data_IF_843212908584
#
_entry.id   IF_843212908584
#
_cell.length_a   1.000
_cell.length_b   1.000
_cell.length_c   1.000
_cell.angle_alpha   90.00
_cell.angle_beta   90.00
_cell.angle_gamma   90.00
#
_symmetry.space_group_name_H-M   'P 1'
#
loop_
_entity.id
_entity.type
_entity.pdbx_description
1 polymer ?
#
# COMPACT_ATOMS: atom_id res chain seq x y z
N UNK A 1 -22.14 42.49 -25.57
CA UNK A 1 -21.96 42.00 -24.74
C UNK A 1 -20.90 40.89 -24.21
N UNK A 2 -19.95 41.74 -23.65
CA UNK A 2 -18.64 41.46 -23.61
C UNK A 2 -18.18 41.04 -21.98
N UNK A 3 -18.36 39.29 -22.33
CA UNK A 3 -17.80 38.43 -20.78
C UNK A 3 -16.76 39.19 -20.09
N UNK A 4 -17.10 39.62 -18.80
CA UNK A 4 -16.06 40.06 -17.99
C UNK A 4 -15.68 38.82 -17.17
N UNK A 5 -14.51 38.12 -18.20
CA UNK A 5 -13.32 36.95 -17.26
C UNK A 5 -13.24 38.41 -16.38
N UNK A 6 -13.52 38.47 -15.29
CA UNK A 6 -12.98 38.29 -13.93
C UNK A 6 -11.31 37.68 -13.97
N UNK A 7 -10.22 38.36 -13.31
CA UNK A 7 -8.95 37.91 -13.15
C UNK A 7 -8.91 36.42 -12.30
N UNK A 8 -9.72 36.35 -11.56
CA UNK A 8 -10.00 35.22 -10.30
C UNK A 8 -9.88 33.65 -11.12
N UNK A 9 -10.48 33.29 -11.68
CA UNK A 9 -10.36 31.75 -12.26
C UNK A 9 -9.45 31.87 -13.42
N UNK A 10 -8.69 32.40 -13.71
CA UNK A 10 -7.63 32.50 -14.86
C UNK A 10 -5.72 31.67 -13.60
N UNK A 11 -6.26 32.90 -12.67
CA UNK A 11 -5.02 32.87 -11.15
C UNK A 11 -5.84 31.31 -10.53
N UNK A 12 -6.71 31.49 -10.32
CA UNK A 12 -6.93 29.80 -10.03
C UNK A 12 -6.78 28.60 -10.28
N UNK A 13 -7.09 28.75 -11.49
CA UNK A 13 -6.67 27.68 -12.76
C UNK A 13 -4.66 27.60 -12.49
N UNK A 14 -4.29 28.81 -12.61
CA UNK A 14 -2.39 28.87 -13.16
C UNK A 14 -2.32 27.72 -11.37
N UNK A 15 -2.56 28.57 -10.40
CA UNK A 15 -2.65 27.40 -9.78
C UNK A 15 -2.51 26.02 -9.28
N UNK A 16 -3.94 25.87 -9.87
CA UNK A 16 -4.30 24.12 -9.81
C UNK A 16 -3.40 23.62 -10.48
N UNK A 17 -3.15 24.15 -11.71
CA UNK A 17 -2.25 23.55 -12.45
C UNK A 17 -0.86 23.31 -12.27
N UNK A 18 -0.28 24.88 -11.46
CA UNK A 18 1.17 24.78 -10.82
C UNK A 18 1.63 23.49 -9.74
N UNK A 19 0.33 23.42 -8.86
CA UNK A 19 0.32 22.37 -7.98
C UNK A 19 0.74 20.71 -8.48
N UNK A 20 -0.17 20.46 -10.02
CA UNK A 20 -0.38 19.16 -10.24
C UNK A 20 0.60 18.92 -10.91
N UNK A 21 1.77 20.07 -11.55
CA UNK A 21 2.64 19.72 -11.92
C UNK A 21 3.89 19.63 -10.81
N UNK A 22 3.78 20.29 -10.23
CA UNK A 22 5.12 20.36 -8.52
C UNK A 22 4.70 19.44 -8.20
N UNK A 23 3.53 18.52 -7.52
CA UNK A 23 3.54 17.27 -7.15
C UNK A 23 4.11 16.28 -8.05
N UNK A 24 3.37 16.55 -9.15
CA UNK A 24 3.44 14.97 -10.31
C UNK A 24 4.75 14.88 -10.86
N UNK A 25 6.04 16.05 -10.53
CA UNK A 25 7.73 15.69 -10.46
C UNK A 25 7.77 14.88 -9.18
N UNK A 26 7.35 14.73 -8.48
CA UNK A 26 8.06 14.01 -7.62
C UNK A 26 7.74 12.36 -7.89
N UNK A 27 6.94 11.86 -8.73
CA UNK A 27 6.35 10.55 -9.15
C UNK A 27 7.59 10.52 -10.29
N UNK A 28 8.24 11.33 -10.84
CA UNK A 28 9.62 11.33 -12.09
C UNK A 28 11.02 10.93 -11.54
N UNK A 29 11.38 11.96 -10.74
CA UNK A 29 12.49 12.11 -10.03
C UNK A 29 12.71 10.64 -8.94
N UNK A 30 14.09 9.46 -8.93
CA UNK A 30 14.05 8.75 -8.04
C UNK A 30 13.81 9.05 -6.86
N UNK A 31 14.73 9.67 -6.46
CA UNK A 31 14.27 10.06 -4.91
C UNK A 31 13.03 10.75 -4.45
N UNK A 32 12.51 11.00 -5.16
CA UNK A 32 10.97 11.48 -4.71
C UNK A 32 10.25 10.37 -5.11
N UNK A 33 10.12 9.39 -5.71
CA UNK A 33 9.70 8.00 -6.23
C UNK A 33 9.49 7.25 -4.83
N UNK A 34 11.00 6.77 -3.89
CA UNK A 34 11.48 6.71 -2.95
C UNK A 34 10.37 6.69 -1.78
N UNK A 35 10.64 8.40 -1.64
CA UNK A 35 9.52 9.02 -0.76
C UNK A 35 8.05 8.58 -0.84
N UNK A 36 7.21 8.39 -2.28
CA UNK A 36 6.05 8.04 -2.08
C UNK A 36 5.87 6.60 -1.94
N UNK A 37 6.84 5.94 -2.13
CA UNK A 37 6.11 4.33 -2.12
C UNK A 37 6.39 3.68 -0.90
N UNK A 38 7.35 4.75 0.29
CA UNK A 38 7.63 4.24 1.54
C UNK A 38 6.37 4.84 2.69
N UNK A 39 5.36 6.28 1.53
CA UNK A 39 4.05 6.35 2.19
C UNK A 39 2.61 5.71 1.75
N UNK A 40 2.64 5.24 0.55
CA UNK A 40 1.79 4.60 -0.16
C UNK A 40 2.13 3.15 0.45
N UNK A 41 3.10 2.55 0.97
CA UNK A 41 3.25 1.28 1.73
C UNK A 41 2.55 1.10 3.02
N UNK A 42 2.84 2.48 3.97
CA UNK A 42 2.38 2.88 4.98
C UNK A 42 0.92 2.62 4.96
N UNK A 43 0.23 3.58 4.03
CA UNK A 43 -1.62 4.02 3.69
C UNK A 43 -2.07 2.27 3.63
N UNK A 44 -0.98 1.07 2.27
CA UNK A 44 -1.57 -0.04 2.37
C UNK A 44 -2.06 -0.80 3.11
N UNK A 45 -0.69 -0.72 4.88
CA UNK A 45 -0.89 -1.48 5.67
C UNK A 45 -1.52 -1.54 6.24
N UNK A 46 -2.14 0.04 6.57
CA UNK A 46 -2.92 0.48 7.68
C UNK A 46 -4.53 0.59 6.88
N UNK A 47 -4.90 0.09 5.63
CA UNK A 47 -5.84 0.02 4.82
C UNK A 47 -6.20 -1.79 4.62
N UNK A 48 -5.23 -2.45 5.16
CA UNK A 48 -4.97 -4.17 5.06
C UNK A 48 -5.34 -4.50 3.29
N UNK A 49 -5.05 -3.77 2.94
CA UNK A 49 -4.19 -3.80 1.59
C UNK A 49 -2.50 -4.87 1.60
N UNK A 50 -2.19 -4.58 2.40
CA UNK A 50 -0.50 -4.78 2.84
C UNK A 50 -0.50 -5.40 3.62
N UNK A 51 0.50 -6.25 4.04
CA UNK A 51 0.86 -6.87 4.78
C UNK A 51 2.30 -6.14 5.49
N UNK A 52 2.60 -6.22 6.76
CA UNK A 52 3.44 -5.08 7.72
C UNK A 52 4.71 -5.48 7.32
N UNK A 53 5.35 -7.16 7.07
CA UNK A 53 6.29 -7.29 6.65
C UNK A 53 6.24 -8.96 6.28
N UNK A 54 6.80 -8.85 4.87
CA UNK A 54 7.44 -9.97 4.16
C UNK A 54 7.17 -11.34 5.25
N UNK A 55 7.81 -12.39 4.99
CA UNK A 55 7.40 -13.66 5.65
C UNK A 55 9.45 -13.82 5.35
N UNK A 56 9.89 -14.10 5.99
CA UNK A 56 11.32 -14.06 6.04
C UNK A 56 11.83 -15.59 6.17
N UNK A 57 13.39 -15.99 5.66
CA UNK A 57 13.88 -17.49 5.68
C UNK A 57 14.00 -17.88 7.26
N UNK A 58 13.30 -18.80 7.68
CA UNK A 58 13.48 -18.98 9.24
C UNK A 58 12.31 -18.63 10.32
N UNK A 59 10.94 -18.18 9.95
CA UNK A 59 9.75 -17.77 10.13
C UNK A 59 8.82 -19.34 10.40
N UNK A 60 8.44 -19.10 11.57
CA UNK A 60 7.78 -20.33 12.03
C UNK A 60 6.93 -19.48 13.40
N UNK A 61 5.69 -19.82 12.78
CA UNK A 61 4.54 -19.30 13.94
C UNK A 61 3.56 -20.40 14.57
N UNK A 62 3.57 -20.45 15.58
CA UNK A 62 2.40 -21.30 16.62
C UNK A 62 1.18 -21.42 16.08
N UNK A 63 0.55 -20.35 15.08
CA UNK A 63 -0.45 -20.39 14.38
C UNK A 63 -0.70 -19.15 13.90
N UNK A 64 -2.09 -18.81 12.87
CA UNK A 64 -2.31 -17.73 12.74
C UNK A 64 -2.53 -16.32 13.37
N UNK A 65 -2.53 -16.83 14.41
CA UNK A 65 -2.77 -15.38 15.42
C UNK A 65 -1.26 -15.18 15.54
N UNK A 66 -0.43 -15.75 15.82
CA UNK A 66 1.04 -15.23 16.03
C UNK A 66 1.62 -14.77 14.73
N UNK A 67 1.16 -15.07 13.10
CA UNK A 67 1.35 -14.76 11.87
C UNK A 67 0.73 -13.37 11.97
N UNK A 68 -0.54 -13.12 12.88
CA UNK A 68 -1.39 -11.68 12.28
C UNK A 68 -0.48 -10.52 13.37
N UNK A 69 -0.52 -11.27 14.61
CA UNK A 69 0.67 -10.45 15.62
C UNK A 69 2.13 -10.04 15.02
N UNK A 70 2.32 -11.11 13.95
CA UNK A 70 4.25 -10.67 13.82
C UNK A 70 3.62 -9.77 12.40
N UNK A 71 2.48 -9.78 11.79
CA UNK A 71 1.93 -8.16 10.55
C UNK A 71 2.26 -9.41 9.20
N UNK A 72 2.74 -10.55 9.32
CA UNK A 72 3.01 -11.44 7.74
C UNK A 72 2.19 -12.15 7.48
N UNK A 73 0.65 -12.25 7.87
CA UNK A 73 -0.38 -12.79 7.61
C UNK A 73 -0.85 -11.75 6.22
N UNK A 74 -1.77 -12.18 5.18
CA UNK A 74 -2.54 -13.78 4.97
C UNK A 74 -0.66 -14.49 4.45
N UNK A 75 -0.41 -15.84 4.74
CA UNK A 75 1.00 -16.30 4.02
C UNK A 75 0.59 -17.52 3.24
N UNK A 76 0.91 -17.17 1.66
CA UNK A 76 1.39 -17.65 0.54
C UNK A 76 1.82 -19.21 0.25
N UNK A 77 1.42 -19.89 -0.23
CA UNK A 77 1.72 -21.60 -0.46
C UNK A 77 3.06 -20.79 -0.94
N UNK A 78 4.52 -21.92 -0.74
CA UNK A 78 5.66 -21.49 -1.02
C UNK A 78 6.29 -20.51 -0.32
N UNK A 79 5.88 -19.55 0.57
CA UNK A 79 6.27 -18.47 1.58
C UNK A 79 6.90 -19.09 2.63
N UNK A 80 7.77 -18.19 3.57
CA UNK A 80 8.25 -18.81 4.94
C UNK A 80 7.24 -19.11 5.81
N UNK A 81 7.43 -20.19 6.73
CA UNK A 81 6.13 -20.33 7.50
C UNK A 81 4.92 -20.53 7.12
N UNK A 82 4.16 -20.43 5.89
CA UNK A 82 3.39 -21.06 5.35
C UNK A 82 3.29 -22.76 5.52
N UNK A 83 2.42 -23.11 6.24
CA UNK A 83 2.20 -24.71 6.52
C UNK A 83 0.48 -25.04 6.26
N UNK A 84 0.15 -26.02 5.76
CA UNK A 84 -1.05 -26.79 5.38
C UNK A 84 -2.14 -26.91 5.93
N UNK A 85 -1.75 -27.17 7.79
CA UNK A 85 -2.91 -27.18 8.81
C UNK A 85 -3.06 -25.73 9.21
N UNK A 86 -2.40 -24.86 8.63
CA UNK A 86 -3.15 -23.35 8.81
C UNK A 86 -3.71 -22.49 7.45
N UNK A 87 -3.81 -23.73 6.69
CA UNK A 87 -4.58 -23.30 5.23
C UNK A 87 -5.93 -24.37 5.54
N UNK A 88 -7.13 -23.76 5.96
CA UNK A 88 -8.08 -24.50 6.55
C UNK A 88 -8.85 -25.41 5.26
N UNK A 89 -8.97 -24.44 4.42
CA UNK A 89 -9.49 -24.76 2.79
C UNK A 89 -8.99 -25.01 2.35
N UNK A 90 -7.36 -25.11 2.11
CA UNK A 90 -6.21 -25.64 1.30
C UNK A 90 -6.65 -24.99 0.03
N UNK A 91 -6.66 -23.63 0.28
CA UNK A 91 -6.58 -22.96 -1.48
C UNK A 91 -5.24 -21.92 -1.66
N UNK A 92 -4.46 -22.27 -0.73
CA UNK A 92 -3.02 -21.67 -0.85
C UNK A 92 -2.75 -20.80 -0.07
N UNK A 93 -3.57 -20.37 0.52
CA UNK A 93 -3.59 -18.86 1.45
C UNK A 93 -3.55 -19.22 3.05
N UNK A 94 -2.94 -19.50 3.82
CA UNK A 94 -2.66 -19.62 5.37
C UNK A 94 -2.84 -18.30 5.59
N UNK A 95 -3.87 -17.91 6.77
CA UNK A 95 -4.05 -17.27 8.05
C UNK A 95 -5.27 -16.05 7.20
N UNK A 96 -5.57 -16.55 6.30
CA UNK A 96 -6.57 -15.06 5.80
C UNK A 96 -6.87 -14.53 6.48
N UNK A 97 -7.40 -13.07 6.19
CA UNK A 97 -8.47 -12.25 7.04
C UNK A 97 -9.69 -12.77 7.54
N UNK A 98 -10.28 -12.73 8.56
CA UNK A 98 -11.89 -13.19 8.78
C UNK A 98 -12.56 -12.40 8.05
N UNK A 99 -13.01 -13.14 7.19
CA UNK A 99 -14.40 -12.77 6.22
C UNK A 99 -15.87 -13.20 7.04
#
# INVERSE_FOLDING_TARGET
MVQSLRPVPVVVAAILLGTVVGVGSLAIVPEGRSALVRQAGRIAVMTGFARQREPQIGDAWGGCDDARKAGSSPIYRGEPGYRADMDGDNDGIACEPYR
#
